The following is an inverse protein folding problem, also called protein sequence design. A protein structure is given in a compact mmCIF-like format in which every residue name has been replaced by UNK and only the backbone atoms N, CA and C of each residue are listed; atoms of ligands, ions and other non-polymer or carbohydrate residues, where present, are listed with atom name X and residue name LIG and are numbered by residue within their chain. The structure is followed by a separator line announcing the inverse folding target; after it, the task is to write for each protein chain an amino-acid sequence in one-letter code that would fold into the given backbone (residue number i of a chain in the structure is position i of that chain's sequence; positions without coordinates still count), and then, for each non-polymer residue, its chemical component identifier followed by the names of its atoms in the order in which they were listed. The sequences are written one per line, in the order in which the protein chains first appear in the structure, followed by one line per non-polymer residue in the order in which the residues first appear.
data_IF_722182553454
#
_entry.id   IF_722182553454
#
_cell.length_a   1.000
_cell.length_b   1.000
_cell.length_c   1.000
_cell.angle_alpha   90.00
_cell.angle_beta   90.00
_cell.angle_gamma   90.00
#
_symmetry.space_group_name_H-M   'P 1'
#
loop_
_entity.id
_entity.type
_entity.pdbx_description
1 polymer ?
#
# COMPACT_ATOMS: atom_id res chain seq x y z
N UNK A 1 -5.66 -8.40 -1.51
CA UNK A 1 -4.89 -8.66 -2.80
C UNK A 1 -6.21 -8.57 -3.96
N UNK A 2 -5.38 -8.02 -5.02
CA UNK A 2 -6.80 -8.05 -6.46
C UNK A 2 -6.40 -8.71 -7.23
N UNK A 3 -7.54 -9.27 -8.19
CA UNK A 3 -7.32 -10.33 -9.12
C UNK A 3 -6.47 -9.22 -10.27
N UNK A 4 -5.69 -10.16 -11.13
CA UNK A 4 -4.58 -9.02 -12.43
C UNK A 4 -5.91 -8.76 -13.37
N UNK A 5 -7.28 -9.32 -13.40
CA UNK A 5 -8.10 -8.68 -14.38
C UNK A 5 -9.40 -9.52 -13.89
N UNK A 6 -10.64 -8.44 -14.44
CA UNK A 6 -12.23 -9.17 -13.83
C UNK A 6 -12.67 -9.32 -15.26
N UNK A 7 -13.32 -10.37 -15.56
CA UNK A 7 -14.04 -10.81 -16.67
C UNK A 7 -14.56 -9.69 -17.31
N UNK A 8 -14.28 -9.63 -18.24
CA UNK A 8 -15.44 -8.59 -19.19
C UNK A 8 -14.38 -7.03 -19.16
N UNK A 9 -13.27 -6.80 -18.08
CA UNK A 9 -12.76 -5.82 -18.25
C UNK A 9 -11.19 -5.91 -18.41
N UNK A 10 -10.53 -4.59 -18.88
CA UNK A 10 -9.26 -4.39 -19.05
C UNK A 10 -8.05 -5.23 -17.84
N UNK A 11 -6.53 -5.68 -18.18
CA UNK A 11 -6.21 -6.16 -17.83
C UNK A 11 -5.91 -5.15 -16.29
N UNK A 12 -5.35 -5.18 -15.50
CA UNK A 12 -5.45 -4.39 -14.28
C UNK A 12 -3.84 -4.04 -14.09
N UNK A 13 -2.94 -3.06 -14.44
CA UNK A 13 -1.63 -2.86 -14.76
C UNK A 13 -0.75 -2.97 -13.37
N UNK A 14 -1.49 -2.18 -12.23
CA UNK A 14 -0.88 -2.58 -11.06
C UNK A 14 -0.01 -3.66 -10.06
N UNK A 15 0.59 -3.65 -10.14
CA UNK A 15 1.67 -4.41 -8.97
C UNK A 15 0.91 -4.70 -7.48
N UNK A 16 0.96 -3.48 -7.55
CA UNK A 16 0.71 -2.99 -5.88
C UNK A 16 0.38 -2.10 -5.72
N UNK A 17 -0.78 -1.89 -5.11
CA UNK A 17 -1.28 -0.35 -4.91
C UNK A 17 -1.32 0.12 -3.69
N UNK A 18 -1.69 0.95 -2.89
CA UNK A 18 -1.40 1.96 -1.88
C UNK A 18 -2.52 2.37 -1.63
N UNK A 19 -4.19 1.93 -0.77
CA UNK A 19 -5.21 2.28 -0.78
C UNK A 19 -5.30 3.26 0.63
N UNK A 20 -5.68 4.71 0.46
CA UNK A 20 -6.03 5.39 1.59
C UNK A 20 -7.54 6.37 1.27
N UNK A 21 -8.03 6.87 2.40
CA UNK A 21 -8.67 7.83 2.50
C UNK A 21 -8.45 9.02 2.75
N UNK A 22 -9.30 9.70 2.62
CA UNK A 22 -8.57 12.06 2.54
C UNK A 22 -8.01 11.76 4.23
N UNK A 23 -8.66 11.04 4.83
CA UNK A 23 -8.65 11.48 6.61
C UNK A 23 -7.39 11.75 7.64
N UNK A 24 -6.75 10.06 7.04
CA UNK A 24 -5.40 10.41 7.42
C UNK A 24 -4.59 9.35 6.37
N UNK A 25 -3.79 9.97 5.77
CA UNK A 25 -2.77 9.38 3.85
C UNK A 25 -1.48 9.98 4.52
N UNK A 26 -1.14 10.47 5.50
CA UNK A 26 0.25 10.55 6.36
C UNK A 26 1.25 9.26 5.45
N UNK A 27 1.17 8.18 6.16
CA UNK A 27 2.32 7.30 5.95
C UNK A 27 1.86 6.80 4.03
N UNK A 28 0.64 6.31 3.90
CA UNK A 28 0.49 5.93 2.85
C UNK A 28 1.18 6.97 1.58
N UNK A 29 1.21 8.32 1.40
CA UNK A 29 1.60 9.16 0.70
C UNK A 29 3.53 8.85 1.22
N UNK A 30 4.00 8.53 2.04
CA UNK A 30 5.28 8.51 2.55
C UNK A 30 5.76 7.01 1.35
N UNK A 31 5.05 6.27 1.39
CA UNK A 31 4.61 4.95 0.95
C UNK A 31 4.83 4.81 -0.61
N UNK A 32 4.09 5.43 -0.86
CA UNK A 32 3.94 5.91 -2.18
C UNK A 32 5.52 6.77 -3.16
N UNK A 33 5.79 7.92 -1.91
CA UNK A 33 7.10 8.35 -2.88
C UNK A 33 8.39 7.18 -2.62
N UNK A 34 7.72 6.60 -1.21
CA UNK A 34 9.36 5.12 -1.43
C UNK A 34 8.95 4.41 -2.29
N UNK A 35 7.89 4.02 -2.80
CA UNK A 35 7.36 2.79 -3.54
C UNK A 35 8.36 3.31 -4.90
N UNK A 36 7.79 5.04 -5.31
CA UNK A 36 8.43 5.47 -6.76
C UNK A 36 9.59 5.30 -7.12
N UNK A 37 10.77 5.07 -5.51
CA UNK A 37 12.25 4.76 -6.26
C UNK A 37 12.03 3.27 -6.71
N UNK A 38 11.12 2.73 -6.88
CA UNK A 38 11.89 1.12 -7.18
C UNK A 38 11.58 1.19 -8.82
N UNK A 39 12.46 0.62 -9.25
CA UNK A 39 12.40 -0.04 -10.75
C UNK A 39 11.44 -0.65 -11.21
N UNK A 40 11.06 -0.74 -12.11
CA UNK A 40 10.08 -1.53 -12.91
C UNK A 40 8.84 -2.09 -12.45
N UNK A 41 8.70 -1.14 -11.19
CA UNK A 41 7.07 -1.62 -10.40
C UNK A 41 6.16 -0.62 -10.90
N UNK A 42 4.71 -1.38 -11.28
CA UNK A 42 3.98 -0.26 -11.12
C UNK A 42 2.54 -0.27 -10.06
N UNK A 43 3.16 0.60 -9.36
CA UNK A 43 2.64 1.37 -8.59
C UNK A 43 1.19 1.41 -8.42
N UNK A 44 -0.29 1.59 -7.90
CA UNK A 44 -1.33 1.75 -8.11
C UNK A 44 -1.68 2.38 -6.93
N UNK A 45 -2.40 4.32 -6.57
CA UNK A 45 -2.89 4.81 -6.33
C UNK A 45 -4.27 5.02 -5.87
N UNK A 46 -5.01 4.11 -4.82
CA UNK A 46 -6.18 4.09 -4.82
C UNK A 46 -6.72 3.34 -5.98
N UNK A 47 -6.58 2.19 -6.36
CA UNK A 47 -6.45 1.54 -7.61
C UNK A 47 -6.10 -0.23 -7.20
N UNK A 48 -7.10 -0.80 -7.74
CA UNK A 48 -8.21 -0.48 -8.63
C UNK A 48 -9.77 -0.26 -7.48
N UNK A 49 -9.73 -0.28 -6.53
CA UNK A 49 -10.25 0.11 -5.11
C UNK A 49 -10.05 1.52 -4.75
N UNK A 50 -10.75 2.37 -3.85
CA UNK A 50 -10.37 3.38 -3.68
C UNK A 50 -10.60 3.20 -1.93
N UNK A 51 -9.28 3.77 -1.09
CA UNK A 51 -9.70 3.44 0.36
C UNK A 51 -10.10 3.39 0.87
N UNK A 52 -11.74 3.84 0.58
CA UNK A 52 -13.04 3.85 1.63
C UNK A 52 -13.83 1.98 1.50
N UNK A 53 -13.57 1.55 0.35
CA UNK A 53 -13.80 0.39 0.54
C UNK A 53 -13.58 -0.74 1.95
N UNK A 54 -12.20 -0.58 2.64
CA UNK A 54 -11.80 -1.05 3.34
C UNK A 54 -11.71 -0.63 4.69
N UNK A 55 -12.83 0.82 4.61
CA UNK A 55 -13.11 1.80 5.83
C UNK A 55 -13.11 1.09 7.03
N UNK A 56 -13.77 0.18 7.37
CA UNK A 56 -14.17 -0.64 8.69
C UNK A 56 -12.77 -0.61 9.37
N UNK A 57 -11.67 -1.59 8.37
CA UNK A 57 -10.67 -1.73 9.14
C UNK A 57 -9.49 -0.37 9.10
N UNK A 58 -9.31 0.36 8.68
CA UNK A 58 -9.12 1.96 8.57
C UNK A 58 -9.28 2.46 9.89
N UNK A 59 -10.99 2.91 9.67
CA UNK A 59 -11.35 3.38 11.09
C UNK A 59 -11.32 2.79 12.33
N UNK A 60 -11.06 1.15 12.27
CA UNK A 60 -11.02 0.60 14.00
C UNK A 60 -9.31 0.43 14.37
N UNK A 61 -9.00 0.78 12.98
CA UNK A 61 -7.12 0.16 13.66
C UNK A 61 -5.95 1.81 13.57
N UNK A 62 -6.93 2.11 12.43
CA UNK A 62 -6.16 3.57 12.10
C UNK A 62 -7.13 5.06 12.67
N UNK A 63 -7.08 5.18 12.12
CA UNK A 63 -8.61 6.64 11.84
C UNK A 63 -9.09 6.94 13.43
N UNK A 64 -9.11 5.77 14.31
CA UNK A 64 -9.93 6.20 15.62
C UNK A 64 -8.99 6.08 16.21
N UNK A 65 -7.78 5.43 16.22
CA UNK A 65 -7.01 5.90 17.24
C UNK A 65 -5.83 7.11 17.13
N UNK A 66 -5.51 7.46 15.90
CA UNK A 66 -4.60 8.75 15.04
C UNK A 66 -3.68 7.34 15.21
N UNK A 67 -3.13 6.88 15.10
CA UNK A 67 -1.87 5.84 14.14
C UNK A 67 -1.77 5.94 12.87
N UNK A 68 -0.78 5.83 12.70
CA UNK A 68 0.17 6.30 11.14
C UNK A 68 -0.43 4.47 10.94
N UNK A 69 -1.33 5.02 9.56
CA UNK A 69 -1.62 3.31 8.78
C UNK A 69 -2.00 3.53 7.41
N UNK A 70 -2.09 2.70 7.33
CA UNK A 70 -2.17 2.40 5.02
C UNK A 70 -2.78 1.27 5.07
N UNK A 71 -3.14 1.47 3.83
CA UNK A 71 -3.64 -0.26 3.36
C UNK A 71 -2.75 -0.45 1.77
N UNK A 72 -2.07 -1.76 1.87
CA UNK A 72 -1.30 -2.22 1.02
C UNK A 72 -2.14 -3.38 -0.41
N UNK A 73 -2.38 -3.43 -1.13
CA UNK A 73 -2.55 -4.51 -1.81
C UNK A 73 -2.05 -5.08 -2.82
N UNK A 74 -1.42 -6.16 -3.10
CA UNK A 74 -0.57 -7.07 -4.37
C UNK A 74 -1.41 -7.72 -5.20
N UNK A 75 -1.30 -7.31 -6.32
CA UNK A 75 -2.16 -8.56 -7.55
C UNK A 75 -1.55 -10.18 -7.36
N UNK A 76 -2.94 -10.54 -6.88
CA UNK A 76 -3.20 -12.12 -6.46
C UNK A 76 -1.74 -13.07 -7.21
N UNK A 77 -1.13 -13.16 -8.50
CA UNK A 77 -0.85 -13.75 -9.15
C UNK A 77 0.48 -13.42 -8.89
N UNK A 78 0.76 -12.18 -8.16
CA UNK A 78 2.46 -12.08 -7.82
C UNK A 78 2.51 -12.83 -6.51
N UNK A 79 1.59 -13.02 -5.40
CA UNK A 79 1.62 -14.27 -4.48
C UNK A 79 0.94 -15.35 -4.00
N UNK A 80 1.16 -15.52 -5.37
CA UNK A 80 0.60 -17.29 -5.51
C UNK A 80 1.19 -18.27 -4.61
N UNK A 81 2.38 -18.04 -4.27
CA UNK A 81 3.75 -19.02 -3.92
C UNK A 81 4.06 -18.78 -2.19
N UNK A 82 4.65 -19.32 -1.40
CA UNK A 82 4.99 -19.06 -0.28
C UNK A 82 6.83 -18.20 -0.67
N UNK A 83 7.21 -18.48 -1.66
CA UNK A 83 8.22 -17.86 -2.15
C UNK A 83 8.20 -16.56 -2.49
N UNK A 84 7.15 -16.31 -3.44
CA UNK A 84 6.58 -15.00 -3.90
C UNK A 84 6.02 -13.62 -2.49
N UNK A 85 5.43 -14.86 -1.47
CA UNK A 85 5.30 -13.93 -0.54
C UNK A 85 6.19 -13.54 0.41
N UNK A 86 7.10 -14.36 0.49
CA UNK A 86 8.59 -13.69 1.03
C UNK A 86 9.46 -12.55 0.51
N UNK A 87 8.83 -12.97 -1.00
CA UNK A 87 9.82 -11.90 -2.07
C UNK A 87 9.44 -10.26 -1.54
N UNK A 88 8.03 -10.31 -1.94
CA UNK A 88 7.60 -9.24 -1.19
C UNK A 88 7.51 -8.53 0.22
N UNK A 89 7.54 -9.37 0.92
CA UNK A 89 7.73 -9.05 2.21
C UNK A 89 8.95 -8.82 2.92
N UNK A 90 10.17 -9.17 2.24
CA UNK A 90 11.28 -8.91 2.18
C UNK A 90 11.40 -7.64 1.79
N UNK A 91 10.85 -7.68 0.26
CA UNK A 91 10.81 -5.77 -0.51
C UNK A 91 10.24 -5.00 0.06
N UNK A 92 9.21 -5.07 1.10
CA UNK A 92 7.88 -4.16 1.35
C UNK A 92 8.77 -3.56 2.71
N UNK A 93 9.24 -4.49 3.43
CA UNK A 93 9.44 -4.23 4.58
C UNK A 93 10.47 -2.75 5.56
N UNK A 94 11.59 -2.78 4.45
CA UNK A 94 12.60 -1.34 4.49
C UNK A 94 11.59 -0.12 3.79
N UNK A 95 11.17 -0.60 3.05
CA UNK A 95 10.26 0.69 2.33
C UNK A 95 9.41 1.11 3.33
N UNK A 96 8.45 0.25 3.79
CA UNK A 96 7.21 0.77 5.21
C UNK A 96 8.15 1.24 6.46
N UNK A 97 9.45 0.92 6.45
CA UNK A 97 10.58 1.48 7.70
C UNK A 97 10.69 2.99 7.27
N UNK A 98 11.18 2.91 5.96
CA UNK A 98 12.03 4.35 6.02
C UNK A 98 10.45 5.00 5.21
N UNK A 99 9.49 5.15 5.46
CA UNK A 99 8.11 5.66 5.06
C UNK A 99 7.83 6.58 6.15
N UNK A 100 7.96 5.37 7.49
CA UNK A 100 7.43 5.55 8.72
C UNK A 100 8.59 6.17 9.72
N UNK A 101 9.62 6.38 9.32
CA UNK A 101 10.75 6.82 9.59
C UNK A 101 10.94 8.70 9.08
N UNK A 102 10.29 8.52 8.59
CA UNK A 102 10.18 9.88 7.08
C UNK A 102 9.39 10.88 8.02
N UNK A 103 8.30 10.39 8.84
CA UNK A 103 7.26 11.21 9.34
C UNK A 103 7.46 10.96 11.09
N UNK A 104 8.47 10.41 11.59
CA UNK A 104 8.90 10.28 13.06
C UNK A 104 9.90 11.94 13.16
N UNK A 105 10.70 12.16 11.83
CA UNK A 105 11.77 13.02 12.12
C UNK A 105 11.73 14.32 12.87
N UNK A 106 10.43 14.92 12.05
CA UNK A 106 10.28 16.49 12.40
C UNK A 106 9.52 16.65 13.95
N UNK A 107 9.66 15.60 14.59
CA UNK A 107 9.07 15.77 16.00
C UNK A 107 10.01 16.61 17.18
N UNK A 108 11.53 16.48 16.79
CA UNK A 108 12.55 16.35 17.79
C UNK A 108 13.09 17.61 17.17
N UNK A 109 12.38 18.57 16.60
CA UNK A 109 13.17 19.52 16.08
C UNK A 109 13.40 20.59 16.69
#
# INVERSE_FOLDING_TARGET
SFTPQLKGRAPRPWEISVLFSDTDDRLSRALIKALDTEENLCVGVNEPYHGHLPEDALHRHGLRTGRLHTLIEIRNDLIETAAQQKAWAVRLAPLLEHARATLKEPIHG
#
